data_IF_763678095859
#
_entry.id   IF_763678095859
#
_cell.length_a   1.000
_cell.length_b   1.000
_cell.length_c   1.000
_cell.angle_alpha   90.00
_cell.angle_beta   90.00
_cell.angle_gamma   90.00
#
_symmetry.space_group_name_H-M   'P 1'
#
loop_
_entity.id
_entity.type
_entity.pdbx_description
1 polymer ?
#
# COMPACT_ATOMS: atom_id res chain seq x y z
N UNK A 1 -4.42 11.79 9.13
CA UNK A 1 -6.09 11.76 9.39
C UNK A 1 -6.50 11.35 8.31
N UNK A 2 -7.46 9.85 8.44
CA UNK A 2 -8.52 9.18 8.34
C UNK A 2 -9.64 9.47 7.97
N UNK A 3 -10.42 9.43 7.01
CA UNK A 3 -11.76 9.17 6.31
C UNK A 3 -12.30 7.75 5.67
N UNK A 4 -13.22 7.41 6.45
CA UNK A 4 -14.32 6.23 6.19
C UNK A 4 -15.24 6.25 6.04
N UNK A 5 -16.08 6.10 4.51
CA UNK A 5 -17.22 6.09 4.08
C UNK A 5 -17.66 5.11 3.92
N UNK A 6 -19.05 4.38 4.06
CA UNK A 6 -19.73 3.12 3.71
C UNK A 6 -21.07 3.94 2.81
N UNK A 7 -21.47 2.41 2.06
CA UNK A 7 -23.05 2.82 1.44
C UNK A 7 -22.43 3.50 -0.54
N UNK A 8 -21.76 2.30 -0.89
CA UNK A 8 -21.84 2.38 -1.98
C UNK A 8 -22.79 1.79 -3.33
N UNK A 9 -23.56 0.79 -2.78
CA UNK A 9 -24.87 -0.08 -2.36
C UNK A 9 -24.29 -1.09 -3.65
N UNK A 10 -22.65 -1.41 -3.89
CA UNK A 10 -22.29 -2.74 -4.36
C UNK A 10 -21.72 -3.49 -3.29
N UNK A 11 -21.89 -3.48 -2.15
CA UNK A 11 -21.92 -4.06 -0.88
C UNK A 11 -23.78 -4.19 -0.49
N UNK A 12 -24.62 -5.51 -1.17
CA UNK A 12 -25.34 -5.57 -0.95
C UNK A 12 -25.98 -6.01 0.45
N UNK A 13 -25.41 -6.25 1.37
CA UNK A 13 -25.17 -6.51 3.25
C UNK A 13 -24.58 -5.39 4.08
N UNK A 14 -24.55 -4.27 3.33
CA UNK A 14 -23.98 -3.18 4.07
C UNK A 14 -25.35 -2.23 4.74
N UNK A 15 -25.88 -2.37 6.04
CA UNK A 15 -26.46 -1.62 6.87
C UNK A 15 -25.97 -0.11 7.42
N UNK A 16 -26.60 0.89 7.97
CA UNK A 16 -26.05 1.64 8.46
C UNK A 16 -25.35 1.40 9.89
N UNK A 17 -24.09 0.85 10.52
CA UNK A 17 -23.36 0.58 10.87
C UNK A 17 -22.09 -1.19 10.64
N UNK A 18 -22.22 -1.35 9.34
CA UNK A 18 -21.45 -2.32 8.94
C UNK A 18 -20.21 -1.63 8.62
N UNK A 19 -18.92 -2.83 8.04
CA UNK A 19 -17.89 -2.19 7.58
C UNK A 19 -17.92 -0.92 6.07
N UNK A 20 -16.58 -0.24 6.39
CA UNK A 20 -16.88 0.84 5.33
C UNK A 20 -16.47 0.22 4.26
N UNK A 21 -16.79 0.35 3.25
CA UNK A 21 -15.95 0.04 2.10
C UNK A 21 -15.27 1.26 0.76
N UNK A 22 -14.80 2.31 1.62
CA UNK A 22 -14.24 2.95 1.12
C UNK A 22 -12.92 3.73 2.54
N UNK A 23 -11.82 3.67 1.92
CA UNK A 23 -11.21 4.50 2.81
C UNK A 23 -10.19 5.70 2.14
N UNK A 24 -9.81 6.76 2.83
CA UNK A 24 -8.92 7.71 2.49
C UNK A 24 -7.75 7.95 3.45
N UNK A 25 -6.44 8.00 3.32
CA UNK A 25 -5.79 8.36 4.75
C UNK A 25 -4.25 8.98 4.42
N UNK A 26 -4.01 10.23 5.08
CA UNK A 26 -2.27 10.35 4.74
C UNK A 26 -1.82 9.84 6.31
N UNK A 27 -0.44 9.55 5.98
CA UNK A 27 0.42 9.36 6.80
C UNK A 27 1.49 9.78 7.28
N UNK A 28 1.97 10.27 8.50
CA UNK A 28 3.80 10.52 8.49
C UNK A 28 4.42 10.04 9.24
N UNK A 29 5.60 9.19 7.88
CA UNK A 29 6.35 8.10 8.55
C UNK A 29 7.75 8.60 9.76
N UNK A 30 8.64 8.02 10.24
CA UNK A 30 9.22 8.42 10.83
C UNK A 30 10.62 8.92 10.09
N UNK A 31 10.36 9.10 9.39
CA UNK A 31 11.17 9.52 7.68
C UNK A 31 11.39 10.89 7.66
N UNK A 32 9.92 11.16 8.10
CA UNK A 32 9.47 12.84 7.20
C UNK A 32 8.87 12.58 6.38
N UNK A 33 8.85 11.49 5.26
CA UNK A 33 7.83 11.04 4.07
C UNK A 33 6.65 11.06 4.84
N UNK A 34 5.90 11.79 3.53
CA UNK A 34 4.39 11.36 3.95
C UNK A 34 3.76 10.47 2.83
N UNK A 35 3.03 9.52 3.41
CA UNK A 35 2.25 8.79 2.54
C UNK A 35 0.84 8.85 2.03
N UNK A 36 0.19 8.51 1.59
CA UNK A 36 -1.33 8.68 1.33
C UNK A 36 -1.65 7.39 0.24
N UNK A 37 -2.76 6.88 1.34
CA UNK A 37 -3.61 5.87 0.16
C UNK A 37 -4.91 6.27 0.07
N UNK A 38 -5.51 5.06 -1.16
CA UNK A 38 -7.03 5.28 -1.01
C UNK A 38 -7.21 4.07 -1.60
N UNK A 39 -8.23 2.99 -0.62
CA UNK A 39 -8.83 1.97 -1.33
C UNK A 39 -10.76 1.94 -1.44
N UNK A 40 -11.02 1.10 -2.40
CA UNK A 40 -11.78 1.44 -3.00
C UNK A 40 -12.50 0.17 -3.40
N UNK A 41 -13.51 -0.43 -2.79
CA UNK A 41 -14.41 -1.54 -2.76
C UNK A 41 -15.66 -1.19 -3.29
N UNK A 42 -15.91 0.32 -3.58
CA UNK A 42 -17.11 0.50 -4.45
C UNK A 42 -16.74 1.38 -5.63
N UNK A 43 -15.89 1.10 -6.56
CA UNK A 43 -15.32 1.69 -7.69
C UNK A 43 -16.41 0.66 -8.50
N UNK A 44 -17.11 1.40 -9.77
CA UNK A 44 -17.63 0.50 -10.52
C UNK A 44 -16.72 0.11 -11.72
N UNK A 45 -15.63 0.48 -12.17
CA UNK A 45 -14.47 0.19 -12.77
C UNK A 45 -13.17 0.16 -11.97
N UNK A 46 -11.80 -0.21 -12.21
CA UNK A 46 -10.66 -0.15 -12.24
C UNK A 46 -11.01 1.41 -13.30
N UNK A 47 -10.24 2.25 -12.08
CA UNK A 47 -10.12 3.86 -12.44
C UNK A 47 -8.74 4.01 -14.14
N UNK A 48 -7.61 3.33 -13.28
CA UNK A 48 -6.36 3.58 -14.03
C UNK A 48 -5.51 1.78 -13.70
N UNK A 49 -5.34 1.38 -14.67
CA UNK A 49 -5.23 0.12 -15.11
C UNK A 49 -3.47 0.15 -14.52
N UNK A 50 -2.43 -0.75 -13.70
CA UNK A 50 -1.22 -0.30 -13.24
C UNK A 50 -0.76 -2.06 -13.38
N UNK A 51 0.64 -1.83 -13.03
CA UNK A 51 1.38 -3.10 -13.53
C UNK A 51 1.06 -4.47 -12.44
N UNK A 52 0.43 -3.99 -11.32
CA UNK A 52 0.50 -5.34 -9.93
C UNK A 52 -1.35 -5.27 -9.68
N UNK A 53 -2.06 -4.11 -10.52
CA UNK A 53 -3.72 -4.05 -10.00
C UNK A 53 -3.80 -3.01 -8.56
N UNK A 54 -2.46 -2.74 -7.97
CA UNK A 54 -2.31 -2.02 -6.92
C UNK A 54 -1.59 -0.07 -8.00
N UNK A 55 -2.18 0.52 -7.13
CA UNK A 55 -0.96 2.23 -7.85
C UNK A 55 -0.42 2.06 -6.89
N UNK A 56 1.10 2.59 -7.33
CA UNK A 56 2.34 2.54 -6.36
C UNK A 56 2.49 3.81 -7.71
N UNK A 57 2.75 5.25 -6.58
CA UNK A 57 3.96 5.62 -6.95
C UNK A 57 4.62 6.29 -6.00
N UNK A 58 6.10 6.55 -5.81
CA UNK A 58 6.99 7.19 -5.24
C UNK A 58 7.76 8.06 -5.69
N UNK A 59 7.91 9.30 -5.26
CA UNK A 59 8.92 10.46 -5.51
C UNK A 59 9.97 10.53 -4.58
N UNK A 60 10.65 10.33 -5.17
CA UNK A 60 12.34 11.03 -4.32
C UNK A 60 13.07 12.39 -5.17
N UNK A 61 13.73 12.87 -4.35
CA UNK A 61 14.64 14.16 -4.64
C UNK A 61 15.61 14.18 -5.41
N UNK A 62 15.92 12.46 -6.44
CA UNK A 62 16.57 12.31 -7.27
C UNK A 62 15.47 11.40 -8.48
N UNK A 63 14.39 11.46 -8.55
CA UNK A 63 13.79 10.66 -9.26
C UNK A 63 12.08 10.65 -8.97
N UNK A 64 11.46 9.49 -10.07
CA UNK A 64 10.47 8.71 -9.75
C UNK A 64 10.21 7.41 -9.85
N UNK A 65 9.66 6.74 -9.43
CA UNK A 65 9.05 5.50 -9.80
C UNK A 65 7.75 5.47 -9.60
N UNK A 66 6.70 4.92 -10.89
CA UNK A 66 5.25 4.55 -10.63
C UNK A 66 5.14 3.07 -11.85
N UNK A 67 3.91 2.89 -11.20
CA UNK A 67 3.14 1.71 -12.35
C UNK A 67 1.83 2.03 -13.08
N UNK A 68 1.63 3.21 -13.35
CA UNK A 68 0.51 3.73 -14.11
C UNK A 68 0.73 3.12 -15.47
N UNK A 69 0.14 2.65 -16.09
CA UNK A 69 0.02 1.79 -17.32
C UNK A 69 1.48 0.67 -18.06
N UNK A 70 1.90 0.02 -16.33
CA UNK A 70 3.29 -0.73 -16.26
C UNK A 70 4.37 0.46 -15.12
N UNK A 71 5.29 -0.12 -15.08
CA UNK A 71 6.44 0.53 -14.57
C UNK A 71 7.37 1.79 -15.49
N UNK A 72 7.51 2.57 -14.57
CA UNK A 72 8.37 3.72 -15.36
C UNK A 72 9.34 4.42 -13.95
N UNK A 73 10.27 4.42 -14.83
CA UNK A 73 11.24 5.61 -13.61
C UNK A 73 11.94 6.82 -14.39
N UNK A 74 12.15 7.51 -14.00
CA UNK A 74 13.48 8.44 -13.80
C UNK A 74 13.86 8.92 -12.75
N UNK A 75 15.05 9.45 -13.42
CA UNK A 75 16.56 9.32 -12.19
C UNK A 75 17.35 10.58 -13.03
N UNK A 76 17.82 11.47 -11.93
CA UNK A 76 18.68 12.65 -12.36
C UNK A 76 19.90 12.10 -12.02
N UNK A 77 20.24 10.58 -11.64
CA UNK A 77 21.46 10.25 -11.48
C UNK A 77 21.85 8.79 -12.28
N UNK A 78 20.62 8.32 -13.41
CA UNK A 78 20.96 7.27 -13.70
C UNK A 78 21.39 7.89 -15.10
N UNK A 79 22.02 8.04 -16.34
CA UNK A 79 22.04 8.48 -17.38
C UNK A 79 21.22 8.06 -18.70
N UNK A 80 20.63 6.45 -18.61
CA UNK A 80 19.97 5.85 -19.21
C UNK A 80 18.33 5.95 -18.52
N UNK A 81 17.97 6.79 -17.62
CA UNK A 81 16.36 7.36 -17.31
C UNK A 81 16.29 8.44 -16.59
N UNK A 82 17.48 9.38 -17.14
CA UNK A 82 17.50 10.99 -17.27
C UNK A 82 16.79 11.67 -18.36
N UNK A 83 16.70 11.05 -19.12
CA UNK A 83 15.34 11.62 -20.36
C UNK A 83 13.96 11.98 -20.32
N UNK A 84 13.64 11.39 -19.30
CA UNK A 84 12.52 11.82 -18.82
C UNK A 84 12.06 10.20 -18.05
N UNK A 85 10.17 9.98 -18.23
CA UNK A 85 9.82 8.71 -17.75
C UNK A 85 10.48 7.70 -18.46
N UNK A 86 11.16 6.68 -18.14
CA UNK A 86 11.60 5.42 -19.18
C UNK A 86 10.52 4.46 -18.60
N UNK A 87 9.95 3.84 -19.24
CA UNK A 87 8.83 2.60 -18.97
C UNK A 87 10.35 1.51 -18.93
N UNK A 88 9.72 0.84 -17.65
CA UNK A 88 10.47 -0.51 -17.35
C UNK A 88 9.66 -1.44 -18.13
N UNK A 89 10.59 -2.62 -18.53
CA UNK A 89 10.31 -4.01 -19.01
C UNK A 89 10.52 -5.09 -17.36
N UNK A 90 9.33 -4.84 -17.16
CA UNK A 90 9.64 -5.60 -15.59
C UNK A 90 8.36 -7.22 -15.74
N UNK A 91 8.71 -8.20 -15.64
CA UNK A 91 8.15 -9.30 -15.66
C UNK A 91 6.80 -9.28 -14.94
N UNK A 92 5.78 -9.54 -15.17
CA UNK A 92 4.71 -9.82 -14.51
C UNK A 92 4.33 -10.77 -13.96
N UNK A 93 3.99 -10.97 -12.62
CA UNK A 93 4.19 -12.40 -11.54
C UNK A 93 2.28 -12.76 -11.69
N UNK A 94 2.30 -13.68 -11.74
CA UNK A 94 0.58 -13.93 -11.11
C UNK A 94 0.61 -13.99 -9.72
N UNK A 95 -0.52 -13.22 -8.97
CA UNK A 95 -0.35 -13.33 -7.63
C UNK A 95 -0.43 -13.96 -6.69
N UNK A 96 -0.43 -15.34 -7.13
CA UNK A 96 -0.23 -16.66 -6.70
C UNK A 96 1.37 -16.55 -6.15
N UNK A 97 2.13 -16.46 -7.07
CA UNK A 97 3.27 -17.06 -6.86
C UNK A 97 4.02 -16.15 -6.02
N UNK A 98 3.26 -14.88 -5.26
CA UNK A 98 4.15 -14.30 -4.21
C UNK A 98 3.20 -14.78 -2.85
N UNK A 99 2.39 -16.11 -2.87
CA UNK A 99 1.99 -16.56 -1.75
C UNK A 99 3.18 -17.83 -1.85
N UNK A 100 3.46 -18.60 -2.87
CA UNK A 100 4.52 -19.45 -2.92
C UNK A 100 6.39 -19.06 -2.20
N UNK A 101 6.49 -17.69 -2.64
CA UNK A 101 7.34 -17.01 -2.56
C UNK A 101 7.57 -16.93 -0.92
N UNK A 102 6.37 -16.49 -0.24
CA UNK A 102 6.35 -15.90 1.40
C UNK A 102 6.58 -17.83 1.56
N UNK A 103 5.42 -18.57 1.16
CA UNK A 103 6.17 -19.66 2.18
C UNK A 103 7.71 -20.19 1.80
N UNK A 104 8.11 -20.15 0.67
CA UNK A 104 9.19 -20.66 0.40
C UNK A 104 10.46 -19.66 1.70
N UNK A 105 10.03 -18.75 1.62
CA UNK A 105 11.42 -17.62 2.44
C UNK A 105 10.45 -18.43 3.78
N UNK A 106 9.32 -18.26 4.46
CA UNK A 106 9.23 -19.06 5.81
C UNK A 106 10.07 -20.59 5.92
N UNK A 107 10.01 -21.09 5.26
CA UNK A 107 10.87 -22.39 5.40
C UNK A 107 12.17 -22.23 5.47
N UNK A 108 12.86 -21.10 4.61
CA UNK A 108 13.83 -20.78 4.61
C UNK A 108 14.67 -20.17 6.03
N UNK A 109 13.71 -19.60 6.67
CA UNK A 109 13.76 -19.18 8.13
C UNK A 109 13.54 -20.27 9.19
N UNK A 110 12.97 -21.00 8.69
CA UNK A 110 13.18 -22.03 9.58
C UNK A 110 14.34 -22.76 9.96
N UNK A 111 14.73 -23.02 8.48
CA UNK A 111 15.83 -23.78 8.03
C UNK A 111 17.39 -22.94 9.07
N UNK A 112 17.08 -21.58 8.89
CA UNK A 112 18.49 -21.10 8.87
C UNK A 112 18.57 -20.61 10.47
N UNK A 113 16.89 -20.47 10.82
CA UNK A 113 16.88 -19.90 12.24
C UNK A 113 17.07 -18.04 12.09
N UNK A 114 16.49 -17.31 10.86
CA UNK A 114 16.13 -16.42 10.95
C UNK A 114 14.98 -15.69 10.93
N UNK A 115 14.85 -14.72 11.72
CA UNK A 115 13.39 -14.72 11.74
C UNK A 115 12.80 -13.50 10.27
N UNK A 116 11.47 -14.33 9.85
CA UNK A 116 10.87 -13.87 8.79
C UNK A 116 10.95 -12.60 8.25
N UNK A 117 10.66 -11.83 7.18
CA UNK A 117 10.56 -10.38 6.66
C UNK A 117 9.58 -9.70 7.54
N UNK A 118 8.11 -10.61 7.43
CA UNK A 118 7.05 -10.22 7.50
C UNK A 118 6.54 -11.09 8.82
N UNK A 119 7.44 -10.85 9.76
CA UNK A 119 6.87 -11.48 11.33
C UNK A 119 6.17 -11.28 11.61
N UNK A 120 5.54 -12.38 13.00
CA UNK A 120 4.78 -11.60 13.96
C UNK A 120 4.45 -10.47 14.39
N UNK A 121 5.99 -10.16 14.79
CA UNK A 121 6.63 -9.03 15.46
C UNK A 121 6.27 -7.66 15.11
N UNK A 122 7.11 -8.05 13.64
CA UNK A 122 6.69 -6.74 12.59
C UNK A 122 5.55 -6.37 12.18
N UNK A 123 4.25 -7.34 12.15
CA UNK A 123 3.46 -6.99 11.68
C UNK A 123 2.26 -6.66 12.70
N UNK A 124 3.07 -6.42 14.13
CA UNK A 124 2.20 -5.71 15.32
C UNK A 124 2.36 -4.11 14.61
N UNK A 125 3.12 -4.04 13.66
CA UNK A 125 3.09 -2.26 13.37
C UNK A 125 2.32 -2.07 12.16
N UNK A 126 2.06 -2.86 11.47
CA UNK A 126 1.19 -2.75 10.68
C UNK A 126 -0.37 -3.08 11.52
N UNK A 127 -0.40 -3.43 12.35
CA UNK A 127 -2.06 -3.76 12.85
C UNK A 127 -1.86 -2.93 13.71
N UNK A 128 -0.77 -2.02 14.74
CA UNK A 128 -0.57 -0.21 14.58
C UNK A 128 -1.82 0.56 13.91
N UNK A 129 -0.79 0.59 13.10
CA UNK A 129 -1.55 1.61 11.95
C UNK A 129 -2.99 1.42 11.48
N UNK A 130 -3.52 0.00 11.31
CA UNK A 130 -4.67 0.01 10.83
C UNK A 130 -5.68 0.01 12.07
N UNK A 131 -5.21 0.35 13.32
CA UNK A 131 -6.15 0.35 14.20
C UNK A 131 -5.97 2.25 14.53
N UNK A 132 -4.66 2.93 14.53
CA UNK A 132 -4.48 4.08 14.58
C UNK A 132 -5.93 4.97 13.83
N UNK A 133 -5.60 3.99 12.40
CA UNK A 133 -6.54 4.80 11.15
C UNK A 133 -8.18 5.02 11.85
N UNK A 134 -8.77 3.94 12.13
CA UNK A 134 -10.19 3.87 12.89
C UNK A 134 -10.35 4.98 13.62
N UNK A 135 -9.39 5.10 15.07
CA UNK A 135 -9.31 5.85 15.77
C UNK A 135 -9.17 7.32 15.26
N UNK A 136 -8.38 7.11 14.33
CA UNK A 136 -8.35 8.43 13.43
C UNK A 136 -9.48 9.15 12.80
N UNK A 137 -10.50 8.23 12.22
CA UNK A 137 -11.61 8.87 11.89
C UNK A 137 -12.60 8.78 12.16
N UNK A 138 -12.48 8.27 13.76
CA UNK A 138 -13.61 8.42 14.68
C UNK A 138 -13.28 9.49 15.36
N UNK A 139 -12.63 10.53 15.41
CA UNK A 139 -11.99 10.86 16.34
C UNK A 139 -11.91 12.77 15.55
N UNK A 140 -11.92 12.47 14.22
CA UNK A 140 -11.52 13.31 12.80
C UNK A 140 -10.15 14.22 13.06
N UNK A 141 -9.19 13.48 13.83
CA UNK A 141 -7.86 14.24 14.45
C UNK A 141 -6.50 13.32 13.93
N UNK A 142 -5.58 13.36 13.97
CA UNK A 142 -4.44 12.97 13.58
C UNK A 142 -4.00 11.97 15.00
N UNK A 143 -3.72 11.02 15.18
CA UNK A 143 -3.45 10.14 15.69
C UNK A 143 -1.93 9.68 15.41
N UNK A 144 -1.23 9.31 16.73
CA UNK A 144 0.10 9.31 16.67
C UNK A 144 0.04 7.48 17.22
N UNK A 145 0.65 7.05 16.32
CA UNK A 145 0.63 5.31 16.22
C UNK A 145 1.33 4.56 17.48
N UNK A 146 2.38 5.66 18.21
CA UNK A 146 3.14 4.97 19.51
C UNK A 146 2.40 5.34 20.16
N UNK A 147 1.47 6.16 20.93
CA UNK A 147 0.86 6.71 21.61
C UNK A 147 -0.43 5.54 22.26
N UNK A 148 -0.88 4.68 21.41
CA UNK A 148 -1.72 3.73 21.37
C UNK A 148 -1.43 2.33 22.06
#
# INVERSE_FOLDING_TARGET
>A
VAAFTGFTGLNPNYAPGGNEDIAAFLMNFESGIVGEAFYLFGAYKTPIPTATNELTIIYGDKGVIHNVLGWHIYSTELPQYSGGLTRLDIPSYPYIDSVSAEVRHFLECIVSGAEPLTSGRDNLGTMAVVHALYAAAESKSVVNVSEL
#
